data_IF_536122212125
#
_entry.id   IF_536122212125
#
_cell.length_a   1.000
_cell.length_b   1.000
_cell.length_c   1.000
_cell.angle_alpha   90.00
_cell.angle_beta   90.00
_cell.angle_gamma   90.00
#
_symmetry.space_group_name_H-M   'P 1'
#
loop_
_entity.id
_entity.type
_entity.pdbx_description
1 polymer ?
#
# COMPACT_ATOMS: atom_id res chain seq x y z
N UNK A 1 -24.39 -1.20 9.17
CA UNK A 1 -24.06 -1.22 7.90
C UNK A 1 -22.83 -2.15 7.75
N UNK A 2 -22.96 -3.09 6.58
CA UNK A 2 -22.48 -4.47 6.35
C UNK A 2 -20.91 -4.68 6.67
N UNK A 3 -20.72 -5.15 7.36
CA UNK A 3 -19.02 -5.69 8.17
C UNK A 3 -18.35 -6.22 6.59
N UNK A 4 -19.19 -6.70 5.81
CA UNK A 4 -17.92 -6.89 4.54
C UNK A 4 -17.71 -6.09 4.17
N UNK A 5 -18.25 -4.94 3.66
CA UNK A 5 -17.89 -3.40 3.54
C UNK A 5 -16.43 -2.89 4.20
N UNK A 6 -16.81 -3.37 5.56
CA UNK A 6 -14.82 -2.83 5.94
C UNK A 6 -13.88 -4.16 5.59
N UNK A 7 -14.39 -5.18 5.14
CA UNK A 7 -13.70 -6.04 5.47
C UNK A 7 -12.89 -6.13 4.25
N UNK A 8 -13.48 -5.57 2.96
CA UNK A 8 -12.99 -5.30 2.06
C UNK A 8 -12.26 -4.04 1.25
N UNK A 9 -12.49 -3.12 2.68
CA UNK A 9 -11.38 -2.01 2.68
C UNK A 9 -9.97 -2.43 2.83
N UNK A 10 -10.12 -3.07 4.43
CA UNK A 10 -9.20 -3.27 5.18
C UNK A 10 -8.53 -3.90 4.26
N UNK A 11 -8.91 -4.88 3.64
CA UNK A 11 -8.22 -6.15 2.30
C UNK A 11 -7.61 -5.04 1.59
N UNK A 12 -8.18 -3.85 0.93
CA UNK A 12 -7.64 -3.03 -0.22
C UNK A 12 -6.00 -2.31 0.31
N UNK A 13 -6.41 -1.78 1.53
CA UNK A 13 -5.38 -1.17 2.13
C UNK A 13 -4.05 -2.04 2.71
N UNK A 14 -4.98 -3.51 3.31
CA UNK A 14 -3.58 -4.38 3.31
C UNK A 14 -2.71 -4.70 1.98
N UNK A 15 -3.57 -5.05 0.92
CA UNK A 15 -2.78 -5.22 0.33
C UNK A 15 -1.71 -4.33 -0.83
N UNK A 16 -1.81 -2.64 -0.81
CA UNK A 16 -1.32 -1.89 -1.18
C UNK A 16 0.19 -1.67 0.27
N UNK A 17 -0.30 -1.59 1.33
CA UNK A 17 0.62 -1.82 2.44
C UNK A 17 1.76 -2.37 2.42
N UNK A 18 1.66 -3.85 2.16
CA UNK A 18 2.68 -4.64 2.35
C UNK A 18 3.60 -4.73 1.07
N UNK A 19 2.91 -4.46 -0.27
CA UNK A 19 4.34 -4.72 -1.00
C UNK A 19 5.05 -3.38 -1.28
N UNK A 20 4.26 -2.33 -0.95
CA UNK A 20 4.65 -0.58 -1.03
C UNK A 20 5.86 -0.74 0.16
N UNK A 21 5.61 -1.32 1.56
CA UNK A 21 7.04 -1.60 2.86
C UNK A 21 7.89 -2.03 2.30
N UNK A 22 7.71 -3.36 1.51
CA UNK A 22 9.07 -3.92 1.02
C UNK A 22 9.92 -3.06 -0.07
N UNK A 23 8.62 -2.87 -1.06
CA UNK A 23 9.27 -1.85 -2.23
C UNK A 23 10.27 -0.35 -1.95
N UNK A 24 10.17 0.22 -0.42
CA UNK A 24 10.13 1.11 0.17
C UNK A 24 11.53 1.04 0.64
N UNK A 25 11.36 -0.16 1.31
CA UNK A 25 12.60 -0.70 2.14
C UNK A 25 14.00 -1.31 1.19
N UNK A 26 12.95 -2.07 0.55
CA UNK A 26 14.47 -2.16 -0.64
C UNK A 26 14.90 -0.82 -1.93
N UNK A 27 14.39 0.34 -1.79
CA UNK A 27 14.98 1.39 -2.31
C UNK A 27 15.71 2.43 -1.50
N UNK A 28 15.07 2.64 0.06
CA UNK A 28 15.29 3.33 0.41
C UNK A 28 16.55 2.94 1.78
N UNK A 29 16.29 1.51 1.95
CA UNK A 29 16.91 0.59 3.17
C UNK A 29 18.17 0.67 3.15
N UNK A 30 18.82 0.75 2.71
CA UNK A 30 20.33 0.88 2.33
C UNK A 30 20.90 2.48 2.57
N UNK A 31 20.34 3.31 2.10
CA UNK A 31 20.39 5.28 1.78
C UNK A 31 19.79 5.48 3.35
N UNK A 32 19.25 5.05 3.93
CA UNK A 32 18.74 5.10 5.38
C UNK A 32 19.55 4.67 6.77
N UNK A 33 20.33 3.45 6.31
CA UNK A 33 21.04 2.58 7.11
C UNK A 33 22.17 3.25 7.77
N UNK A 34 22.75 4.52 7.24
CA UNK A 34 23.26 5.52 8.88
C UNK A 34 22.76 5.82 9.51
N UNK A 35 21.65 6.01 9.69
CA UNK A 35 21.10 7.19 10.00
C UNK A 35 20.09 6.15 11.40
N UNK A 36 20.20 6.81 12.77
CA UNK A 36 19.06 6.81 13.63
C UNK A 36 18.12 6.17 13.34
N UNK A 37 17.28 5.35 14.11
CA UNK A 37 16.08 4.20 14.07
C UNK A 37 14.98 5.50 13.54
N UNK A 38 14.93 5.96 14.21
CA UNK A 38 13.97 7.38 14.58
C UNK A 38 13.78 8.58 13.27
N UNK A 39 15.06 8.77 12.86
CA UNK A 39 15.18 9.64 11.79
C UNK A 39 14.77 8.36 10.60
N UNK A 40 15.38 7.54 10.44
CA UNK A 40 14.93 6.42 9.19
C UNK A 40 13.25 5.94 9.24
N UNK A 41 12.69 5.49 10.26
CA UNK A 41 11.50 5.51 10.57
C UNK A 41 10.55 6.54 10.09
N UNK A 42 11.08 8.08 10.76
CA UNK A 42 9.90 9.18 9.99
C UNK A 42 10.53 9.26 8.80
N UNK A 43 11.49 9.24 7.87
CA UNK A 43 11.41 9.62 6.53
C UNK A 43 10.68 8.64 5.91
N UNK A 44 10.91 7.00 6.33
CA UNK A 44 10.09 6.15 5.20
C UNK A 44 9.05 6.72 5.43
N UNK A 45 8.53 6.66 7.17
CA UNK A 45 6.96 7.20 6.89
C UNK A 45 6.35 7.94 6.29
N UNK A 46 7.27 9.11 5.98
CA UNK A 46 6.50 10.70 5.78
C UNK A 46 6.25 10.48 3.97
N UNK A 47 7.82 9.30 3.65
CA UNK A 47 7.36 8.67 2.23
C UNK A 47 6.44 8.01 1.44
N UNK A 48 6.17 7.19 2.79
CA UNK A 48 5.53 5.46 2.34
C UNK A 48 3.93 5.86 2.75
N UNK A 49 3.42 6.66 3.64
CA UNK A 49 2.23 7.23 4.16
C UNK A 49 1.38 7.95 2.76
N UNK A 50 2.30 8.82 2.09
CA UNK A 50 1.08 9.64 0.98
C UNK A 50 1.39 8.37 -0.43
N UNK A 51 2.34 7.91 -0.46
CA UNK A 51 2.32 6.78 -1.11
C UNK A 51 0.86 5.71 -1.59
N UNK A 52 1.31 5.64 -0.60
CA UNK A 52 -0.04 4.83 -0.13
C UNK A 52 -1.74 4.83 -0.10
N UNK A 53 -1.49 6.37 0.04
CA UNK A 53 -2.99 6.93 0.30
C UNK A 53 -3.27 7.38 -0.79
N UNK A 54 -2.50 8.29 -1.73
CA UNK A 54 -2.54 8.89 -3.10
C UNK A 54 -2.40 7.73 -4.47
N UNK A 55 -1.45 6.98 -4.26
CA UNK A 55 -1.07 5.59 -5.39
C UNK A 55 -1.22 4.18 -4.89
N UNK A 56 -1.06 3.80 -4.09
CA UNK A 56 -1.24 2.42 -3.68
C UNK A 56 -2.97 1.60 -3.33
N UNK A 57 -3.74 2.56 -2.68
CA UNK A 57 -5.00 2.29 -2.21
C UNK A 57 -5.70 2.48 -3.82
N UNK A 58 -5.86 3.43 -4.16
CA UNK A 58 -6.12 3.71 -5.69
C UNK A 58 -6.18 2.38 -6.86
N UNK A 59 -4.74 2.27 -6.89
CA UNK A 59 -4.14 1.06 -8.19
C UNK A 59 -4.79 0.08 -7.63
N UNK A 60 -4.86 -0.86 -6.43
CA UNK A 60 -5.36 -1.55 -5.73
C UNK A 60 -6.81 -1.51 -6.39
N UNK A 61 -7.57 -1.09 -5.70
CA UNK A 61 -8.75 -0.40 -6.26
C UNK A 61 -8.89 -0.82 -7.60
N UNK A 62 -8.04 0.15 -8.55
CA UNK A 62 -8.33 -0.06 -9.94
C UNK A 62 -8.12 -1.79 -10.81
N UNK A 63 -7.33 -2.74 -10.05
CA UNK A 63 -6.70 -3.50 -10.16
C UNK A 63 -7.96 -4.51 -9.73
N UNK A 64 -8.68 -4.69 -8.87
CA UNK A 64 -9.79 -5.23 -8.75
C UNK A 64 -11.30 -5.03 -9.01
N UNK A 65 -11.47 -3.36 -10.07
CA UNK A 65 -12.44 -3.06 -10.56
C UNK A 65 -12.12 -3.85 -11.92
N UNK A 66 -10.83 -4.24 -12.56
CA UNK A 66 -10.38 -4.58 -13.87
C UNK A 66 -10.73 -6.18 -13.44
N UNK A 67 -10.14 -6.73 -12.34
CA UNK A 67 -10.49 -8.28 -12.04
C UNK A 67 -12.13 -8.23 -12.31
N UNK A 68 -12.99 -7.79 -11.75
CA UNK A 68 -14.17 -8.25 -11.22
C UNK A 68 -15.18 -7.81 -12.40
N UNK A 69 -14.68 -6.98 -13.40
CA UNK A 69 -15.20 -6.60 -14.42
C UNK A 69 -15.29 -7.55 -15.87
N UNK A 70 -13.98 -8.35 -15.45
CA UNK A 70 -13.79 -9.45 -16.74
C UNK A 70 -14.06 -11.41 -16.08
N UNK A 71 -14.72 -10.83 -15.10
CA UNK A 71 -15.49 -12.27 -14.55
C UNK A 71 -17.09 -12.00 -14.99
N UNK A 72 -17.60 -11.29 -15.63
CA UNK A 72 -18.89 -11.20 -16.02
C UNK A 72 -18.67 -11.60 -17.57
N UNK A 73 -17.75 -11.87 -18.59
CA UNK A 73 -17.52 -11.67 -19.64
C UNK A 73 -17.18 -13.14 -20.12
N UNK A 74 -17.13 -14.26 -19.04
CA UNK A 74 -16.36 -15.31 -19.11
C UNK A 74 -17.92 -16.48 -19.39
#
# INVERSE_FOLDING_TARGET
MKTKMKLMASLKIWLAIYPSITLFLYLFGQALSPLPLYQRTGILTLSLVPWIVFVGVPFVDLIMRKASSKSEKQ
#
